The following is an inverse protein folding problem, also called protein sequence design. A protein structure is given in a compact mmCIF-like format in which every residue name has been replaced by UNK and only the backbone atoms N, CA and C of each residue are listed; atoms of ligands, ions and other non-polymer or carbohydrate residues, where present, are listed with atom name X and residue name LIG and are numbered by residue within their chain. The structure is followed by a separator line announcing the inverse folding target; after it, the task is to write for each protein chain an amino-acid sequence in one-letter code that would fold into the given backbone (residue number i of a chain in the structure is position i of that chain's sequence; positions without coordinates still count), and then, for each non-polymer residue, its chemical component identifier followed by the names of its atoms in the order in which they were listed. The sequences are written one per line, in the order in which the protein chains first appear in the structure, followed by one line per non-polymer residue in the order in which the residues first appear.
data_IF_199674056334
#
_entry.id   IF_199674056334
#
_cell.length_a   1.000
_cell.length_b   1.000
_cell.length_c   1.000
_cell.angle_alpha   90.00
_cell.angle_beta   90.00
_cell.angle_gamma   90.00
#
_symmetry.space_group_name_H-M   'P 1'
#
loop_
_entity.id
_entity.type
_entity.pdbx_description
1 polymer ?
#
# COMPACT_ATOMS: atom_id res chain seq x y z
N UNK A 1 -26.52 -11.73 -18.36
CA UNK A 1 -25.80 -11.10 -19.53
C UNK A 1 -24.69 -11.69 -18.55
N UNK A 2 -23.30 -11.95 -19.92
CA UNK A 2 -22.29 -12.34 -19.42
C UNK A 2 -21.41 -11.05 -18.46
N UNK A 3 -20.23 -11.03 -18.27
CA UNK A 3 -19.35 -10.11 -17.49
C UNK A 3 -18.94 -9.22 -18.60
N UNK A 4 -18.87 -10.23 -19.49
CA UNK A 4 -17.66 -9.84 -20.73
C UNK A 4 -18.51 -8.49 -21.53
N UNK A 5 -19.88 -8.68 -21.46
CA UNK A 5 -21.15 -7.81 -22.13
C UNK A 5 -21.28 -6.73 -21.75
N UNK A 6 -21.25 -6.95 -20.45
CA UNK A 6 -21.23 -6.01 -19.29
C UNK A 6 -20.37 -4.79 -19.37
N UNK A 7 -18.72 -4.96 -19.30
CA UNK A 7 -17.96 -4.25 -19.64
C UNK A 7 -18.05 -3.65 -20.99
N UNK A 8 -18.42 -4.22 -21.96
CA UNK A 8 -18.50 -4.02 -23.39
C UNK A 8 -19.43 -2.38 -23.60
N UNK A 9 -20.78 -2.86 -23.00
CA UNK A 9 -21.64 -2.33 -22.84
C UNK A 9 -21.17 -0.68 -21.96
N UNK A 10 -20.78 -1.16 -20.83
CA UNK A 10 -20.00 0.07 -19.87
C UNK A 10 -19.40 1.25 -20.36
N UNK A 11 -18.14 0.28 -21.43
CA UNK A 11 -17.16 1.35 -22.19
C UNK A 11 -17.78 2.10 -23.22
N UNK A 12 -18.74 2.11 -23.81
CA UNK A 12 -19.70 2.28 -24.88
C UNK A 12 -20.16 3.62 -24.18
N UNK A 13 -20.93 3.03 -22.74
CA UNK A 13 -21.40 4.25 -22.07
C UNK A 13 -20.40 5.48 -21.73
N UNK A 14 -19.84 5.07 -20.81
CA UNK A 14 -18.44 5.65 -20.82
C UNK A 14 -18.53 6.59 -21.92
N UNK A 15 -17.60 5.79 -23.15
CA UNK A 15 -17.18 6.97 -24.64
C UNK A 15 -18.02 7.62 -24.77
N UNK A 16 -19.57 7.76 -24.58
CA UNK A 16 -20.55 9.08 -25.08
C UNK A 16 -20.48 9.82 -23.58
N UNK A 17 -19.81 9.49 -22.91
CA UNK A 17 -19.78 10.98 -21.69
C UNK A 17 -18.57 11.93 -22.39
N UNK A 18 -19.06 13.27 -22.49
CA UNK A 18 -18.11 14.48 -22.41
C UNK A 18 -18.11 14.83 -21.23
N UNK A 19 -18.65 15.14 -20.25
CA UNK A 19 -18.67 15.59 -18.92
C UNK A 19 -17.28 15.16 -18.08
N UNK A 20 -16.07 16.01 -18.70
CA UNK A 20 -14.63 15.65 -17.60
C UNK A 20 -15.21 15.13 -15.58
N UNK A 21 -16.21 16.14 -15.61
CA UNK A 21 -16.86 15.67 -14.35
C UNK A 21 -17.01 14.87 -13.85
N UNK A 22 -17.69 13.82 -14.58
CA UNK A 22 -18.47 12.65 -14.74
C UNK A 22 -17.14 11.51 -14.41
N UNK A 23 -16.20 11.61 -15.78
CA UNK A 23 -15.68 10.99 -16.15
C UNK A 23 -14.68 10.99 -14.96
N UNK A 24 -14.39 12.21 -14.21
CA UNK A 24 -13.32 12.10 -12.98
C UNK A 24 -13.70 11.30 -11.72
N UNK A 25 -15.03 11.16 -11.38
CA UNK A 25 -15.44 10.61 -10.52
C UNK A 25 -15.74 8.97 -11.07
N UNK A 26 -15.45 8.74 -11.86
CA UNK A 26 -15.84 7.18 -12.47
C UNK A 26 -14.32 6.34 -12.04
N UNK A 27 -13.48 7.69 -12.63
CA UNK A 27 -12.12 7.27 -12.78
C UNK A 27 -11.66 7.08 -10.82
N UNK A 28 -11.90 7.97 -10.09
CA UNK A 28 -11.71 8.09 -8.80
C UNK A 28 -12.56 7.11 -8.04
N UNK A 29 -13.70 6.66 -8.17
CA UNK A 29 -14.23 5.35 -7.80
C UNK A 29 -13.45 4.23 -8.20
N UNK A 30 -12.77 3.81 -9.23
CA UNK A 30 -12.48 3.03 -9.42
C UNK A 30 -10.78 2.79 -9.34
N UNK A 31 -10.38 3.44 -8.92
CA UNK A 31 -8.91 3.87 -8.31
C UNK A 31 -9.11 3.32 -6.28
N UNK A 32 -10.46 4.34 -6.47
CA UNK A 32 -10.24 3.92 -4.51
C UNK A 32 -10.99 2.06 -4.18
N UNK A 33 -11.85 1.31 -5.03
CA UNK A 33 -12.17 -0.10 -5.53
C UNK A 33 -10.91 -0.98 -5.73
N UNK A 34 -10.18 -0.66 -6.54
CA UNK A 34 -8.77 -0.94 -6.59
C UNK A 34 -7.83 -1.05 -5.79
N UNK A 35 -7.99 0.53 -4.94
CA UNK A 35 -7.03 0.30 -3.33
C UNK A 35 -7.03 -0.48 -2.30
N UNK A 36 -9.17 -0.42 -1.85
CA UNK A 36 -9.26 -1.74 -0.88
C UNK A 36 -8.84 -3.04 -1.10
N UNK A 37 -8.61 -3.42 -1.94
CA UNK A 37 -7.60 -4.55 -1.89
C UNK A 37 -6.36 -4.66 -1.27
N UNK A 38 -6.08 -3.34 -1.57
CA UNK A 38 -4.39 -3.39 -0.71
C UNK A 38 -4.46 -2.86 0.49
N UNK A 39 -4.98 -3.61 1.26
CA UNK A 39 -5.57 -3.28 3.16
C UNK A 39 -3.59 -3.04 3.51
N UNK A 40 -3.89 -1.69 3.88
CA UNK A 40 -2.74 -1.26 4.88
C UNK A 40 -2.12 -2.50 5.57
N UNK A 41 -0.97 -3.36 6.15
CA UNK A 41 -0.86 -3.93 7.10
C UNK A 41 -0.60 -3.10 8.40
N UNK A 42 -1.98 -3.56 9.12
CA UNK A 42 -1.82 -2.72 10.38
C UNK A 42 -0.77 -2.90 11.25
N UNK A 43 -0.50 -2.34 12.36
CA UNK A 43 0.67 -2.14 13.18
C UNK A 43 0.55 -3.82 14.07
N UNK A 44 -0.91 -4.45 14.22
CA UNK A 44 -1.40 -5.19 14.67
C UNK A 44 -0.71 -6.42 14.11
N UNK A 45 -1.16 -6.76 12.55
CA UNK A 45 -0.34 -7.74 11.36
C UNK A 45 1.28 -7.94 11.75
N UNK A 46 2.13 -7.13 12.65
CA UNK A 46 3.47 -7.34 12.71
C UNK A 46 3.66 -7.64 14.45
N UNK A 47 2.65 -7.68 14.86
CA UNK A 47 2.72 -7.95 16.40
C UNK A 47 2.81 -9.51 16.59
N UNK A 48 4.38 -10.13 16.92
CA UNK A 48 3.98 -11.40 16.93
C UNK A 48 5.25 -12.38 15.57
N UNK A 49 5.16 -11.49 14.55
CA UNK A 49 6.36 -11.87 13.16
C UNK A 49 7.60 -12.35 14.13
N UNK A 50 7.95 -11.58 14.78
CA UNK A 50 9.63 -12.03 15.21
C UNK A 50 9.80 -12.18 16.49
N UNK A 51 10.09 -13.49 16.09
CA UNK A 51 10.64 -14.38 17.67
C UNK A 51 11.72 -13.58 18.75
N UNK A 52 12.01 -13.94 19.84
CA UNK A 52 12.98 -13.13 20.53
C UNK A 52 14.03 -13.41 19.60
N UNK A 53 14.55 -14.70 19.23
CA UNK A 53 15.87 -15.26 18.96
C UNK A 53 16.62 -13.80 17.82
N UNK A 54 15.33 -13.90 16.60
CA UNK A 54 15.23 -13.57 15.78
C UNK A 54 15.59 -11.60 16.17
N UNK A 55 14.78 -11.57 17.33
CA UNK A 55 14.92 -9.92 17.64
C UNK A 55 15.99 -9.92 18.21
N UNK A 56 17.09 -10.65 18.93
CA UNK A 56 18.71 -10.27 19.57
C UNK A 56 19.22 -10.43 18.81
N UNK A 57 18.90 -11.51 17.82
CA UNK A 57 20.37 -11.39 16.64
C UNK A 57 20.28 -10.30 15.31
N UNK A 58 18.80 -9.55 15.17
CA UNK A 58 18.64 -8.30 14.86
C UNK A 58 19.36 -6.92 15.44
N UNK A 59 19.40 -7.31 16.86
CA UNK A 59 19.85 -6.04 17.36
C UNK A 59 21.74 -6.57 17.09
N UNK A 60 21.86 -7.37 17.44
CA UNK A 60 23.25 -8.04 17.57
C UNK A 60 24.04 -6.94 16.37
N UNK A 61 22.93 -7.85 15.11
CA UNK A 61 23.84 -7.03 13.68
C UNK A 61 23.62 -5.86 13.52
N UNK A 62 22.91 -4.92 14.17
CA UNK A 62 22.47 -3.62 14.24
C UNK A 62 23.82 -2.76 15.05
N UNK A 63 24.02 -3.11 16.23
CA UNK A 63 24.94 -2.94 17.03
C UNK A 63 26.81 -3.06 16.19
N UNK A 64 26.82 -4.35 15.55
CA UNK A 64 27.76 -4.63 14.69
C UNK A 64 28.07 -3.68 14.04
N UNK A 65 27.30 -3.26 12.87
CA UNK A 65 27.10 -2.63 11.82
C UNK A 65 27.00 -0.88 11.77
N UNK A 66 26.01 -0.49 13.16
CA UNK A 66 26.28 1.02 13.62
C UNK A 66 27.42 1.47 13.95
N UNK A 67 27.75 2.45 13.81
CA UNK A 67 29.30 3.24 14.44
C UNK A 67 28.10 3.82 15.98
N UNK A 68 28.94 3.75 17.12
CA UNK A 68 28.28 4.06 18.19
C UNK A 68 28.67 5.79 18.13
N UNK A 69 27.91 6.32 18.42
CA UNK A 69 27.80 8.12 18.43
C UNK A 69 27.66 8.23 20.11
N UNK A 70 29.15 8.40 20.39
CA UNK A 70 29.46 9.24 21.59
C UNK A 70 29.29 10.60 21.75
N UNK A 71 29.05 11.01 22.73
CA UNK A 71 28.70 12.52 23.11
C UNK A 71 30.01 13.35 22.66
N UNK A 72 31.21 13.30 22.61
CA UNK A 72 32.08 13.56 22.31
C UNK A 72 32.44 14.13 20.71
N UNK A 73 31.34 13.29 19.51
CA UNK A 73 31.34 13.58 18.28
C UNK A 73 30.71 14.84 17.87
N UNK A 74 29.62 15.19 18.60
CA UNK A 74 28.95 16.44 18.56
C UNK A 74 29.53 17.74 19.14
N UNK A 75 30.85 17.55 19.23
CA UNK A 75 31.43 19.10 19.78
C UNK A 75 32.78 19.25 18.29
#
# INVERSE_FOLDING_TARGET
MDVSTRKLNFIQDLLSVSDEKIIGKLESLLKKEKQKEVQQPSVYDLLGVLTKEEGEEMEKTIKSCCENIHEEDWK
#
